data_IF_894377495642
#
_entry.id   IF_894377495642
#
_cell.length_a   1.000
_cell.length_b   1.000
_cell.length_c   1.000
_cell.angle_alpha   90.00
_cell.angle_beta   90.00
_cell.angle_gamma   90.00
#
_symmetry.space_group_name_H-M   'P 1'
#
loop_
_entity.id
_entity.type
_entity.pdbx_description
1 polymer ?
#
# COMPACT_ATOMS: atom_id res chain seq x y z
N UNK A 1 -14.18 -27.60 10.55
CA UNK A 1 -13.39 -26.48 10.13
C UNK A 1 -14.56 -25.38 9.28
N UNK A 2 -14.19 -25.11 7.93
CA UNK A 2 -14.96 -24.33 7.11
C UNK A 2 -16.60 -24.22 7.03
N UNK A 3 -17.05 -25.16 7.44
CA UNK A 3 -18.62 -25.05 8.17
C UNK A 3 -18.66 -24.33 9.79
N UNK A 4 -17.59 -24.46 10.20
CA UNK A 4 -17.18 -24.32 11.50
C UNK A 4 -17.16 -22.20 11.62
N UNK A 5 -16.23 -22.19 10.89
CA UNK A 5 -15.82 -20.61 10.75
C UNK A 5 -17.14 -19.90 9.72
N UNK A 6 -18.05 -20.50 8.98
CA UNK A 6 -19.19 -19.76 8.88
C UNK A 6 -20.65 -19.85 9.72
N UNK A 7 -20.00 -20.17 10.76
CA UNK A 7 -21.27 -20.15 11.48
C UNK A 7 -20.54 -19.14 13.10
N UNK A 8 -19.00 -18.73 12.87
CA UNK A 8 -19.03 -17.96 13.88
C UNK A 8 -19.40 -16.59 13.66
N UNK A 9 -19.96 -15.79 14.73
CA UNK A 9 -20.58 -14.40 14.85
C UNK A 9 -19.69 -13.60 14.18
N UNK A 10 -20.01 -12.70 13.68
CA UNK A 10 -19.20 -11.29 14.03
C UNK A 10 -19.77 -10.66 15.24
N UNK A 11 -18.31 -9.81 15.83
CA UNK A 11 -18.55 -8.95 16.85
C UNK A 11 -18.32 -7.81 16.54
N UNK A 12 -18.53 -6.90 17.46
CA UNK A 12 -18.11 -5.37 17.61
C UNK A 12 -16.89 -4.94 17.48
N UNK A 13 -16.06 -4.63 16.85
CA UNK A 13 -14.95 -3.98 16.81
C UNK A 13 -15.38 -2.81 16.39
N UNK A 14 -14.00 -1.68 16.45
CA UNK A 14 -13.43 0.13 16.71
C UNK A 14 -12.48 -0.05 15.42
N UNK A 15 -12.30 1.49 14.87
CA UNK A 15 -11.42 1.41 13.98
C UNK A 15 -10.08 1.36 14.53
N UNK A 16 -9.93 1.35 16.11
CA UNK A 16 -8.67 1.01 16.49
C UNK A 16 -7.98 -0.66 16.44
N UNK A 17 -8.66 -1.39 15.92
CA UNK A 17 -8.88 -2.98 15.98
C UNK A 17 -8.11 -3.25 14.58
N UNK A 18 -8.74 -2.19 13.60
CA UNK A 18 -7.65 -2.13 12.09
C UNK A 18 -6.32 -2.59 11.93
N UNK A 19 -6.26 -3.00 11.26
CA UNK A 19 -4.34 -2.73 10.75
C UNK A 19 -5.00 -3.14 9.16
N UNK A 20 -4.24 -2.43 8.58
CA UNK A 20 -4.68 -1.95 6.91
C UNK A 20 -3.27 -1.81 6.17
N UNK A 21 -3.09 -2.80 5.11
CA UNK A 21 -1.54 -2.35 4.40
C UNK A 21 -1.97 -1.52 3.34
N UNK A 22 -0.66 -0.46 2.88
CA UNK A 22 -0.57 -0.21 1.71
C UNK A 22 0.11 -0.36 0.34
N UNK A 23 -0.72 -0.48 -0.63
CA UNK A 23 0.09 -1.13 -1.97
C UNK A 23 0.46 -0.68 -2.99
N UNK A 24 0.84 -0.33 -3.62
CA UNK A 24 0.42 0.15 -5.06
C UNK A 24 0.94 -1.07 -5.94
N UNK A 25 0.20 -0.85 -7.29
CA UNK A 25 0.59 -1.18 -8.39
C UNK A 25 1.11 -0.62 -9.81
N UNK A 26 0.10 -0.44 -10.75
CA UNK A 26 1.00 -0.21 -12.08
C UNK A 26 0.62 1.48 -11.40
N UNK A 27 1.53 1.87 -11.28
CA UNK A 27 1.81 3.34 -11.19
C UNK A 27 1.69 4.07 -12.06
N UNK A 28 1.04 5.49 -12.20
CA UNK A 28 0.78 6.65 -13.35
C UNK A 28 1.17 7.88 -12.73
N UNK A 29 1.96 9.16 -13.44
CA UNK A 29 1.93 10.64 -12.92
C UNK A 29 0.65 10.89 -12.02
N UNK A 30 -0.21 10.42 -11.94
CA UNK A 30 -1.65 10.97 -11.28
C UNK A 30 -1.49 10.54 -9.86
N UNK A 31 -0.60 9.36 -9.78
CA UNK A 31 -0.68 7.75 -8.40
C UNK A 31 -0.28 9.11 -7.06
N UNK A 32 1.24 10.04 -7.28
CA UNK A 32 1.38 11.04 -6.20
C UNK A 32 0.48 11.75 -6.23
N UNK A 33 0.02 12.48 -6.82
CA UNK A 33 -1.47 13.70 -6.96
C UNK A 33 -2.66 13.21 -6.65
N UNK A 34 -2.99 12.37 -6.72
CA UNK A 34 -4.58 12.30 -6.31
C UNK A 34 -4.78 10.67 -5.54
N UNK A 35 -4.49 9.49 -5.95
CA UNK A 35 -4.58 8.45 -5.00
C UNK A 35 -3.62 7.87 -3.35
N UNK A 36 -2.77 7.96 -3.80
CA UNK A 36 -1.31 8.16 -2.75
C UNK A 36 -1.59 8.94 -1.76
N UNK A 37 -1.83 10.45 -2.32
CA UNK A 37 -2.20 11.63 -1.14
C UNK A 37 -3.32 10.99 -0.39
N UNK A 38 -4.54 10.70 -0.86
CA UNK A 38 -5.84 10.56 -0.37
C UNK A 38 -5.87 9.37 0.44
N UNK A 39 -5.04 8.49 -0.27
CA UNK A 39 -5.04 6.98 1.41
C UNK A 39 -4.06 7.52 2.33
N UNK A 40 -3.02 8.53 1.91
CA UNK A 40 -2.28 8.84 3.18
C UNK A 40 -3.02 9.91 4.00
N UNK A 41 -4.20 10.56 3.47
CA UNK A 41 -5.36 11.12 4.36
C UNK A 41 -6.18 10.22 5.26
N UNK A 42 -6.47 9.00 4.12
CA UNK A 42 -7.48 8.01 4.81
C UNK A 42 -6.72 7.16 6.18
N UNK A 43 -5.40 6.58 6.23
CA UNK A 43 -4.35 6.28 6.99
C UNK A 43 -4.01 7.34 8.10
N UNK A 44 -4.43 8.71 7.75
CA UNK A 44 -3.81 9.69 9.13
C UNK A 44 -5.17 9.49 9.83
N UNK A 45 -6.36 9.22 9.18
CA UNK A 45 -7.73 9.24 9.99
C UNK A 45 -7.66 7.96 10.98
N UNK A 46 -7.49 7.16 10.47
CA UNK A 46 -7.10 5.57 10.96
C UNK A 46 -6.43 5.70 12.45
N UNK A 47 -5.23 6.47 12.13
CA UNK A 47 -4.22 6.32 13.26
C UNK A 47 -4.67 7.38 14.19
N UNK A 48 -4.98 8.42 13.82
CA UNK A 48 -5.76 9.07 15.01
C UNK A 48 -7.08 7.96 15.58
N UNK A 49 -8.18 7.36 15.38
CA UNK A 49 -9.19 6.39 15.22
C UNK A 49 -8.21 5.33 16.41
N UNK A 50 -6.58 5.26 16.66
CA UNK A 50 -6.40 3.93 17.12
C UNK A 50 -5.53 3.29 16.16
N UNK A 51 -6.14 2.80 14.62
CA UNK A 51 -6.17 1.84 13.80
C UNK A 51 -4.55 1.96 13.57
N UNK A 52 -4.19 1.00 12.94
CA UNK A 52 -2.38 0.90 12.19
C UNK A 52 -2.60 0.57 10.70
N UNK A 53 -1.73 1.52 10.11
CA UNK A 53 -1.51 1.75 8.36
C UNK A 53 -0.01 0.92 7.97
N UNK A 54 -0.09 0.49 6.98
CA UNK A 54 1.69 -0.48 7.20
C UNK A 54 1.73 -0.30 5.41
N UNK A 55 2.68 0.80 5.98
CA UNK A 55 3.37 0.89 4.57
C UNK A 55 4.77 0.17 4.20
N UNK A 56 4.39 -0.46 2.98
CA UNK A 56 5.64 -1.31 2.38
C UNK A 56 5.83 -0.84 0.91
N UNK A 57 6.30 -1.54 -0.11
CA UNK A 57 7.16 -1.47 -0.62
C UNK A 57 8.53 -0.92 -0.50
N UNK A 58 9.56 -1.71 0.31
CA UNK A 58 10.94 -0.52 0.59
C UNK A 58 11.67 -0.13 -0.82
N UNK A 59 11.68 -1.18 -2.05
CA UNK A 59 12.59 -0.77 -2.65
C UNK A 59 11.79 1.16 -3.42
N UNK A 60 10.70 1.00 -3.17
CA UNK A 60 9.96 2.10 -4.28
C UNK A 60 10.40 3.75 -2.92
N UNK A 61 10.85 3.36 -2.08
CA UNK A 61 11.69 4.44 -1.11
C UNK A 61 12.78 4.83 -1.50
N UNK A 62 13.43 4.70 -1.83
CA UNK A 62 14.73 4.75 -2.33
C UNK A 62 15.43 6.06 -2.79
N UNK A 63 14.16 6.66 -3.82
CA UNK A 63 14.40 8.07 -4.13
C UNK A 63 13.93 9.17 -3.06
N UNK A 64 13.31 8.58 -2.18
CA UNK A 64 12.62 9.42 -1.36
C UNK A 64 12.72 9.11 0.04
N UNK A 65 14.44 8.67 0.83
CA UNK A 65 14.80 8.41 1.68
C UNK A 65 14.57 9.30 2.84
N UNK A 66 15.11 10.65 2.43
CA UNK A 66 15.08 11.88 3.03
C UNK A 66 14.18 12.36 3.51
N UNK A 67 13.06 12.36 3.26
CA UNK A 67 11.57 13.08 3.28
C UNK A 67 11.65 11.80 4.36
N UNK A 68 11.17 10.41 4.11
CA UNK A 68 10.66 9.45 5.21
C UNK A 68 11.43 9.55 6.49
N UNK A 69 12.86 9.73 6.35
CA UNK A 69 13.33 9.86 7.69
C UNK A 69 13.09 10.94 8.61
N UNK A 70 12.31 11.91 8.17
CA UNK A 70 12.05 12.77 9.14
C UNK A 70 10.55 12.74 9.48
N UNK A 71 9.66 11.46 9.29
CA UNK A 71 8.66 11.39 9.81
C UNK A 71 8.59 10.39 10.91
N UNK A 72 9.85 9.50 10.79
CA UNK A 72 10.18 8.94 11.96
C UNK A 72 9.98 9.52 13.42
N UNK A 73 9.35 8.51 14.52
CA UNK A 73 9.26 8.69 15.60
C UNK A 73 10.21 9.07 16.60
N UNK A 74 11.42 8.40 16.35
CA UNK A 74 12.63 8.13 16.82
C UNK A 74 13.79 8.04 15.71
N UNK A 75 15.12 7.94 16.60
CA UNK A 75 16.78 7.98 16.03
C UNK A 75 16.64 6.91 15.62
N UNK A 76 15.84 5.38 16.43
CA UNK A 76 15.79 3.70 16.05
C UNK A 76 15.58 3.53 14.92
N UNK A 77 13.96 4.14 14.96
CA UNK A 77 13.19 3.99 14.24
C UNK A 77 13.73 4.40 12.94
N UNK A 78 13.74 5.57 12.92
CA UNK A 78 14.72 6.56 11.36
C UNK A 78 16.08 5.60 11.23
N UNK A 79 17.07 4.88 11.87
CA UNK A 79 18.20 3.88 11.48
C UNK A 79 17.92 3.05 11.22
N UNK A 80 16.45 1.92 11.79
CA UNK A 80 15.80 0.61 11.33
C UNK A 80 15.59 1.31 9.61
N UNK A 81 14.85 2.06 9.46
CA UNK A 81 14.60 2.22 8.58
C UNK A 81 15.51 2.30 7.29
N UNK A 82 16.26 3.48 7.37
CA UNK A 82 17.01 4.03 6.77
C UNK A 82 18.12 2.19 6.08
N UNK A 83 18.93 1.45 7.43
CA UNK A 83 19.16 0.26 6.81
C UNK A 83 18.38 -0.95 6.13
N UNK A 84 16.96 -0.40 6.04
CA UNK A 84 16.71 -1.44 5.26
C UNK A 84 16.23 -0.76 3.60
N UNK A 85 16.37 0.31 3.65
CA UNK A 85 16.57 0.93 2.31
C UNK A 85 17.35 0.74 1.63
N UNK A 86 18.92 0.99 2.31
CA UNK A 86 20.61 0.92 1.92
C UNK A 86 20.64 -0.70 1.53
N UNK A 87 19.81 -1.50 2.29
CA UNK A 87 19.65 -2.71 2.13
C UNK A 87 18.81 -3.47 0.14
N UNK A 88 18.32 -2.84 0.08
CA UNK A 88 17.08 -3.42 -0.69
C UNK A 88 17.93 -2.69 -1.88
N UNK A 89 18.82 -1.44 -1.83
CA UNK A 89 19.59 -0.34 -2.90
C UNK A 89 20.50 -1.58 -3.25
N UNK A 90 21.42 -1.81 -2.18
CA UNK A 90 22.54 -2.57 -2.20
C UNK A 90 21.99 -3.77 -3.12
N UNK A 91 21.15 -5.01 -2.68
CA UNK A 91 20.44 -5.54 -3.56
C UNK A 91 20.11 -5.35 -5.04
N UNK A 92 19.56 -4.19 -4.96
CA UNK A 92 19.11 -3.81 -6.68
C UNK A 92 20.21 -3.70 -7.47
N UNK A 93 21.49 -2.41 -6.72
CA UNK A 93 22.56 -2.82 -7.63
C UNK A 93 23.15 -3.91 -7.33
N UNK A 94 23.47 -5.17 -7.06
CA UNK A 94 23.95 -6.25 -7.13
C UNK A 94 23.16 -6.97 -8.69
N UNK A 95 21.76 -6.76 -8.48
CA UNK A 95 20.76 -7.73 -9.16
C UNK A 95 20.94 -6.98 -10.81
N UNK A 96 21.06 -5.77 -10.59
CA UNK A 96 20.63 -4.39 -11.98
C UNK A 96 21.90 -4.25 -12.20
N UNK A 97 23.23 -4.12 -11.71
CA UNK A 97 24.34 -3.25 -12.10
C UNK A 97 24.32 -1.88 -12.25
N UNK A 98 24.76 -1.89 -13.41
CA UNK A 98 24.21 -0.22 -13.62
C UNK A 98 22.76 0.41 -14.10
N UNK A 99 22.05 -0.24 -13.74
CA UNK A 99 20.33 -0.10 -14.02
C UNK A 99 19.97 -0.11 -12.95
N UNK A 100 20.73 -0.11 -11.64
CA UNK A 100 19.58 0.12 -10.64
C UNK A 100 19.38 1.50 -10.12
N UNK A 101 19.90 2.39 -10.97
CA UNK A 101 19.52 4.10 -10.96
C UNK A 101 18.60 4.35 -11.89
N UNK A 102 17.71 3.24 -13.08
CA UNK A 102 16.81 3.24 -13.56
C UNK A 102 15.65 2.46 -13.72
N UNK A 103 15.36 1.98 -12.18
CA UNK A 103 14.17 1.34 -11.73
C UNK A 103 12.85 1.31 -11.76
N UNK A 104 12.48 1.75 -13.31
CA UNK A 104 10.91 1.87 -13.60
C UNK A 104 10.81 0.85 -14.42
N UNK A 105 9.19 0.23 -13.87
CA UNK A 105 9.03 -0.40 -14.57
C UNK A 105 8.49 -0.01 -16.05
N UNK A 106 8.62 -0.73 -17.10
CA UNK A 106 8.30 -0.04 -18.02
C UNK A 106 7.00 0.80 -18.49
N UNK A 107 5.86 -0.03 -17.89
CA UNK A 107 4.64 0.33 -17.50
C UNK A 107 4.60 1.68 -16.62
N UNK A 108 5.42 2.26 -16.06
CA UNK A 108 5.67 3.34 -15.43
C UNK A 108 5.67 4.69 -15.94
N UNK A 109 7.13 4.33 -17.34
CA UNK A 109 7.69 5.02 -17.84
C UNK A 109 6.82 5.46 -19.17
N UNK A 110 5.91 4.55 -19.48
CA UNK A 110 4.95 4.66 -20.78
C UNK A 110 3.91 5.63 -19.94
N UNK A 111 3.53 5.28 -18.73
CA UNK A 111 2.52 6.27 -18.14
C UNK A 111 2.98 7.43 -17.48
N UNK A 112 4.72 7.79 -17.89
CA UNK A 112 4.89 8.80 -17.77
C UNK A 112 5.54 9.80 -16.59
N UNK A 113 5.93 8.33 -15.87
CA UNK A 113 7.04 7.96 -14.84
C UNK A 113 8.28 8.75 -14.73
N UNK A 114 9.02 9.66 -15.13
CA UNK A 114 10.69 9.80 -15.54
C UNK A 114 11.90 9.78 -14.82
N UNK A 115 11.73 9.66 -13.11
CA UNK A 115 12.61 9.68 -12.15
C UNK A 115 12.20 8.30 -11.24
N UNK A 116 13.05 7.55 -10.80
CA UNK A 116 12.83 7.12 -9.53
C UNK A 116 12.44 8.06 -8.17
N UNK A 117 13.14 9.12 -8.46
CA UNK A 117 12.55 9.91 -7.06
C UNK A 117 11.12 10.64 -7.22
N UNK A 118 10.80 10.90 -8.70
CA UNK A 118 9.18 10.99 -8.67
C UNK A 118 8.18 9.72 -7.99
N UNK A 119 8.88 8.69 -8.75
CA UNK A 119 8.19 7.41 -8.08
C UNK A 119 7.87 7.39 -6.71
N UNK A 120 9.25 7.55 -5.75
CA UNK A 120 9.00 7.06 -4.51
C UNK A 120 8.52 8.43 -3.99
N UNK A 121 8.60 9.52 -3.97
CA UNK A 121 7.76 10.90 -3.35
C UNK A 121 6.68 10.40 -3.39
N UNK A 122 5.78 9.80 -5.18
CA UNK A 122 4.24 9.08 -5.00
C UNK A 122 4.34 8.04 -3.48
N UNK A 123 4.96 7.26 -4.06
CA UNK A 123 5.31 5.79 -2.55
C UNK A 123 4.86 6.62 -1.61
N UNK A 124 5.33 7.03 -1.01
CA UNK A 124 5.81 7.68 0.35
C UNK A 124 4.37 8.36 0.41
N UNK A 125 3.68 9.17 -0.54
CA UNK A 125 2.68 10.00 0.36
C UNK A 125 1.38 8.97 0.67
N UNK A 126 1.49 8.16 0.52
CA UNK A 126 0.50 6.68 1.06
C UNK A 126 0.64 6.70 2.52
N UNK A 127 1.80 6.80 3.02
CA UNK A 127 1.97 7.00 4.98
C UNK A 127 1.57 8.13 5.32
N UNK A 128 1.19 9.54 4.69
CA UNK A 128 0.04 10.61 4.77
C UNK A 128 1.35 11.82 5.51
N UNK A 129 1.04 11.72 7.21
CA UNK A 129 1.74 12.64 7.74
C UNK A 129 1.83 12.41 9.26
N UNK A 130 1.28 11.55 9.55
CA UNK A 130 1.46 10.43 10.56
C UNK A 130 2.97 10.14 11.25
N UNK A 131 3.56 9.95 12.72
CA UNK A 131 4.94 9.70 12.69
C UNK A 131 4.96 8.32 12.77
N UNK A 132 6.37 7.58 11.53
CA UNK A 132 6.55 6.17 11.96
C UNK A 132 6.80 5.70 13.24
N UNK A 133 5.69 4.95 13.88
CA UNK A 133 6.08 4.17 14.99
C UNK A 133 7.18 2.79 14.95
N UNK A 134 6.89 2.21 13.94
CA UNK A 134 7.91 1.37 14.05
C UNK A 134 8.02 0.76 12.26
N UNK A 135 9.22 0.08 12.42
CA UNK A 135 9.66 -0.25 11.07
C UNK A 135 10.08 -2.39 11.52
N UNK A 136 9.14 -2.84 11.02
CA UNK A 136 9.28 -4.11 10.81
C UNK A 136 9.75 -5.04 9.69
N UNK A 137 10.29 -6.39 9.78
CA UNK A 137 10.65 -7.49 9.01
C UNK A 137 9.37 -7.93 8.17
N UNK A 138 9.65 -8.53 7.03
CA UNK A 138 8.90 -9.03 6.28
C UNK A 138 7.94 -10.15 6.88
N UNK A 139 6.33 -9.71 6.95
CA UNK A 139 5.55 -10.44 7.62
C UNK A 139 5.50 -11.06 9.04
N UNK A 140 6.29 -9.50 10.10
CA UNK A 140 6.31 -9.63 11.22
C UNK A 140 5.18 -8.62 12.05
N UNK A 141 4.39 -9.11 12.65
CA UNK A 141 3.28 -8.41 13.12
C UNK A 141 3.82 -7.20 13.90
N UNK A 142 3.59 -6.08 13.88
CA UNK A 142 3.66 -4.70 14.57
C UNK A 142 3.35 -5.21 16.00
N UNK A 143 4.26 -4.33 17.01
CA UNK A 143 4.26 -4.26 18.41
C UNK A 143 3.57 -3.32 18.51
N UNK A 144 3.44 -1.98 17.79
CA UNK A 144 2.39 -0.56 18.13
C UNK A 144 1.76 -0.60 17.22
N UNK A 145 0.24 0.23 17.64
CA UNK A 145 -0.52 1.04 17.02
C UNK A 145 -0.08 2.19 16.28
N UNK A 146 -0.16 2.65 15.06
CA UNK A 146 -0.34 3.52 14.36
C UNK A 146 0.55 3.63 12.81
N UNK A 147 1.42 4.30 12.43
CA UNK A 147 1.98 3.95 10.93
C UNK A 147 3.10 3.29 11.26
N UNK A 148 3.67 2.34 10.34
CA UNK A 148 4.52 1.42 10.40
C UNK A 148 5.05 1.12 8.87
N UNK A 149 6.37 0.68 9.15
CA UNK A 149 6.86 0.71 8.08
C UNK A 149 7.16 -1.01 7.40
N UNK A 150 6.73 -1.54 6.68
CA UNK A 150 7.31 -3.04 6.61
C UNK A 150 8.21 -3.65 5.20
N UNK A 151 9.47 -4.05 5.73
CA UNK A 151 10.77 -4.13 4.84
C UNK A 151 9.95 -5.20 3.75
N UNK A 152 9.21 -5.17 2.93
CA UNK A 152 8.70 -6.22 1.80
C UNK A 152 9.52 -6.06 0.08
N UNK A 153 9.44 -6.52 -0.67
CA UNK A 153 9.53 -6.68 -1.48
C UNK A 153 8.87 -4.98 -2.46
N UNK A 154 8.70 -5.01 -3.54
CA UNK A 154 8.30 -3.88 -4.12
C UNK A 154 7.28 -4.37 -5.51
N UNK A 155 7.53 -6.18 -5.37
CA UNK A 155 6.45 -6.94 -6.35
C UNK A 155 4.89 -7.01 -5.39
N UNK A 156 3.83 -6.27 -6.09
CA UNK A 156 2.82 -6.24 -5.48
C UNK A 156 1.91 -7.24 -4.60
N UNK A 157 2.40 -8.61 -5.18
CA UNK A 157 1.76 -9.28 -4.64
C UNK A 157 2.28 -10.33 -3.65
N UNK A 158 3.94 -10.20 -3.43
CA UNK A 158 4.51 -10.65 -2.54
C UNK A 158 4.51 -9.72 -1.33
N UNK A 159 4.20 -8.09 -1.68
CA UNK A 159 4.23 -7.31 -0.43
C UNK A 159 3.14 -7.69 0.17
N UNK A 160 2.10 -7.62 -0.59
CA UNK A 160 0.61 -7.81 0.15
C UNK A 160 0.37 -9.07 0.81
N UNK A 161 1.46 -10.13 1.03
CA UNK A 161 1.78 -11.47 1.40
C UNK A 161 2.03 -11.10 2.88
N UNK A 162 3.29 -10.17 2.63
CA UNK A 162 4.14 -10.03 4.27
C UNK A 162 3.14 -9.12 4.99
N UNK A 163 2.11 -8.08 4.38
CA UNK A 163 1.41 -7.23 5.29
C UNK A 163 0.01 -8.25 5.99
N UNK A 164 -0.77 -9.05 5.18
CA UNK A 164 -1.18 -9.89 5.45
C UNK A 164 -0.72 -11.33 6.41
N UNK A 165 0.43 -11.69 6.42
CA UNK A 165 0.66 -12.90 7.32
C UNK A 165 1.37 -11.78 8.66
N UNK A 166 1.94 -10.54 8.93
CA UNK A 166 1.72 -9.80 9.90
C UNK A 166 0.17 -9.20 10.34
N UNK A 167 -0.75 -9.61 9.61
CA UNK A 167 -1.90 -9.36 10.23
C UNK A 167 -2.74 -8.75 9.85
N UNK A 168 -2.43 -7.63 8.55
CA UNK A 168 -3.58 -6.53 8.08
C UNK A 168 -4.73 -7.34 8.01
N UNK A 169 -5.65 -6.70 7.81
CA UNK A 169 -7.26 -7.23 7.72
C UNK A 169 -7.82 -7.06 6.18
N UNK A 170 -7.20 -6.05 5.71
CA UNK A 170 -7.49 -5.37 4.39
C UNK A 170 -6.10 -4.78 3.69
N UNK A 171 -5.95 -4.52 2.45
CA UNK A 171 -5.22 -4.12 1.68
C UNK A 171 -5.42 -2.67 0.93
N UNK A 172 -5.38 -1.55 1.04
CA UNK A 172 -5.42 -0.18 0.07
C UNK A 172 -4.39 -0.38 -1.30
N UNK A 173 -5.15 -0.47 -2.10
CA UNK A 173 -4.37 -0.82 -3.45
C UNK A 173 -4.51 0.29 -4.28
N UNK A 174 -3.52 1.18 -4.97
CA UNK A 174 -3.38 2.24 -5.82
C UNK A 174 -3.22 2.15 -7.21
N UNK A 175 -3.83 2.10 -8.07
CA UNK A 175 -3.12 1.88 -9.55
C UNK A 175 -3.73 3.07 -10.62
N UNK A 176 -2.89 3.16 -11.13
CA UNK A 176 -3.00 3.63 -12.66
C UNK A 176 -3.08 3.37 -13.79
N UNK A 177 -2.94 1.85 -13.93
CA UNK A 177 -3.01 1.11 -15.30
C UNK A 177 -3.52 0.22 -14.99
N UNK A 178 -5.20 -0.23 -13.70
CA UNK A 178 -5.91 -1.21 -13.68
C UNK A 178 -5.35 -2.65 -13.25
N UNK A 179 -4.61 -3.05 -12.72
CA UNK A 179 -3.79 -3.84 -12.43
C UNK A 179 -5.28 -4.97 -11.36
N UNK A 180 -5.41 -6.31 -12.05
CA UNK A 180 -6.46 -6.88 -11.97
C UNK A 180 -6.28 -7.80 -10.66
N UNK A 181 -5.83 -7.31 -9.69
CA UNK A 181 -4.80 -7.96 -8.58
C UNK A 181 -6.19 -8.28 -7.56
N UNK A 182 -5.98 -9.34 -6.67
CA UNK A 182 -6.80 -9.54 -5.28
C UNK A 182 -6.25 -10.22 -4.59
N UNK A 183 -6.34 -10.49 -3.79
CA UNK A 183 -5.90 -11.55 -2.37
C UNK A 183 -6.79 -12.77 -1.73
N UNK A 184 -6.18 -13.75 -1.99
CA UNK A 184 -6.86 -15.00 -1.32
C UNK A 184 -7.66 -14.72 0.62
N UNK A 185 -6.92 -13.85 1.29
CA UNK A 185 -7.10 -14.27 2.60
C UNK A 185 -7.57 -12.64 3.18
N UNK A 186 -7.24 -11.60 2.51
CA UNK A 186 -7.98 -10.36 3.28
C UNK A 186 -8.36 -9.98 1.83
N UNK A 187 -9.23 -8.77 1.91
CA UNK A 187 -10.11 -7.56 0.71
C UNK A 187 -8.83 -7.06 0.30
N UNK A 188 -9.19 -6.75 -1.11
CA UNK A 188 -8.09 -5.92 -1.38
C UNK A 188 -9.02 -4.46 -2.04
N UNK A 189 -9.06 -3.62 -1.71
CA UNK A 189 -9.53 -2.36 -2.48
C UNK A 189 -8.57 -1.45 -3.09
N UNK A 190 -9.48 -1.60 -4.67
CA UNK A 190 -8.80 -1.07 -5.35
C UNK A 190 -9.17 0.50 -5.64
N UNK A 191 -8.08 1.50 -5.92
CA UNK A 191 -8.20 2.85 -5.71
C UNK A 191 -7.49 3.21 -7.39
N UNK A 192 -8.64 3.62 -8.34
CA UNK A 192 -7.49 4.42 -9.22
C UNK A 192 -6.93 5.88 -9.22
N UNK A 193 -5.92 6.04 -9.89
CA UNK A 193 -5.77 7.61 -9.57
C UNK A 193 -6.24 8.23 -10.77
N UNK A 194 -6.75 7.81 -11.61
CA UNK A 194 -7.78 8.84 -12.55
C UNK A 194 -9.33 8.06 -12.93
N UNK A 195 -9.90 9.04 -13.65
CA UNK A 195 -11.28 8.79 -13.55
C UNK A 195 -11.17 8.13 -14.63
N UNK A 196 -10.26 8.27 -15.77
CA UNK A 196 -10.52 7.64 -17.02
C UNK A 196 -10.49 5.86 -16.86
N UNK A 197 -9.56 5.63 -15.90
CA UNK A 197 -9.72 4.19 -15.70
C UNK A 197 -10.79 3.39 -14.69
N UNK A 198 -11.38 4.48 -14.20
CA UNK A 198 -12.04 4.48 -13.41
C UNK A 198 -13.65 3.61 -14.37
N UNK A 199 -13.98 4.73 -14.90
CA UNK A 199 -15.19 4.77 -16.07
C UNK A 199 -14.22 3.33 -16.75
N UNK A 200 -13.26 3.15 -17.00
CA UNK A 200 -13.02 2.21 -18.05
C UNK A 200 -13.01 0.34 -17.43
N UNK A 201 -12.99 0.64 -16.30
CA UNK A 201 -12.95 -0.46 -15.28
C UNK A 201 -13.88 -0.68 -14.00
N UNK A 202 -15.02 0.29 -14.30
CA UNK A 202 -15.64 0.08 -13.34
C UNK A 202 -16.15 -1.24 -12.37
N UNK A 203 -16.11 -2.69 -13.21
CA UNK A 203 -16.23 -3.78 -12.53
C UNK A 203 -15.10 -4.05 -11.69
N UNK A 204 -13.70 -3.31 -11.56
CA UNK A 204 -13.04 -3.55 -11.07
C UNK A 204 -12.00 -2.80 -10.39
N UNK A 205 -12.70 -1.09 -10.57
CA UNK A 205 -12.21 -0.70 -9.88
C UNK A 205 -12.90 -0.16 -8.53
N UNK A 206 -12.79 -0.25 -7.58
CA UNK A 206 -13.70 0.01 -6.33
C UNK A 206 -13.95 1.84 -5.64
N UNK A 207 -12.92 2.67 -5.74
CA UNK A 207 -13.02 3.68 -6.02
C UNK A 207 -12.18 4.68 -6.84
N UNK A 208 -12.86 5.88 -7.27
CA UNK A 208 -12.03 6.96 -8.20
C UNK A 208 -11.25 8.46 -7.53
N UNK A 209 -10.16 8.23 -7.32
CA UNK A 209 -9.67 9.42 -6.97
C UNK A 209 -8.95 10.07 -7.35
N UNK A 210 -9.49 9.92 -9.36
CA UNK A 210 -9.33 10.83 -10.04
C UNK A 210 -10.18 12.21 -10.02
N UNK A 211 -11.41 12.21 -9.28
CA UNK A 211 -12.47 12.61 -8.87
C UNK A 211 -11.11 14.19 -8.29
N UNK A 212 -9.86 14.52 -7.60
CA UNK A 212 -8.83 15.28 -7.47
C UNK A 212 -8.91 16.35 -8.13
N UNK A 213 -8.58 15.41 -9.58
CA UNK A 213 -8.43 16.63 -10.39
C UNK A 213 -9.93 17.17 -11.24
N UNK A 214 -10.85 16.65 -10.69
CA UNK A 214 -11.53 17.32 -11.19
C UNK A 214 -12.62 18.31 -10.20
N UNK A 215 -11.25 18.75 -9.32
CA UNK A 215 -11.75 19.77 -7.84
C UNK A 215 -11.76 19.27 -6.29
N UNK A 216 -12.15 17.83 -6.33
CA UNK A 216 -12.17 17.47 -5.17
C UNK A 216 -11.27 17.80 -4.23
N UNK A 217 -11.14 17.90 -2.61
CA UNK A 217 -10.05 18.13 -1.98
C UNK A 217 -9.56 16.39 -1.68
N UNK A 218 -8.17 16.39 -1.53
CA UNK A 218 -7.47 15.07 -1.17
C UNK A 218 -8.40 14.53 0.11
N UNK A 219 -8.38 15.17 1.30
CA UNK A 219 -8.76 14.85 2.30
C UNK A 219 -10.53 14.28 1.93
N UNK A 220 -11.06 14.95 1.36
CA UNK A 220 -12.67 14.73 0.95
C UNK A 220 -12.76 13.31 0.99
N UNK A 221 -11.31 12.54 -0.16
CA UNK A 221 -11.25 11.46 -1.17
C UNK A 221 -10.60 10.81 0.08
N UNK A 222 -10.20 10.93 0.86
CA UNK A 222 -9.34 10.41 1.94
C UNK A 222 -10.75 10.17 3.22
N UNK A 223 -11.48 10.89 2.98
CA UNK A 223 -12.31 10.37 3.71
C UNK A 223 -13.79 9.27 3.08
N UNK A 224 -13.75 9.32 1.96
CA UNK A 224 -14.34 8.37 0.68
C UNK A 224 -13.38 6.65 1.03
N UNK A 225 -12.03 6.99 1.35
CA UNK A 225 -11.68 5.85 1.16
C UNK A 225 -11.82 5.08 2.55
N UNK A 226 -11.53 5.94 3.56
CA UNK A 226 -11.72 5.72 5.55
C UNK A 226 -13.08 5.16 5.47
N UNK A 227 -13.72 5.87 4.75
CA UNK A 227 -15.51 5.37 4.84
C UNK A 227 -15.57 3.65 4.17
N UNK A 228 -15.00 3.66 3.04
CA UNK A 228 -15.65 2.68 1.79
C UNK A 228 -14.62 1.61 3.24
N UNK A 229 -13.26 1.74 3.44
CA UNK A 229 -12.63 0.52 4.16
C UNK A 229 -13.41 0.26 5.35
N UNK A 230 -13.95 1.12 6.19
CA UNK A 230 -14.70 0.87 7.58
C UNK A 230 -16.17 0.25 6.76
N UNK A 231 -16.82 0.19 5.89
CA UNK A 231 -17.45 -0.89 5.17
C UNK A 231 -17.47 -2.17 4.53
N UNK A 232 -15.99 -2.40 4.20
CA UNK A 232 -15.41 -3.45 3.92
C UNK A 232 -15.17 -4.40 5.20
N UNK A 233 -14.90 -3.47 6.11
CA UNK A 233 -14.41 -4.61 7.64
C UNK A 233 -15.99 -4.57 8.20
N UNK A 234 -16.95 -4.15 7.68
CA UNK A 234 -18.06 -4.73 7.95
C UNK A 234 -19.07 -5.59 7.29
N UNK A 235 -18.07 -6.45 6.22
CA UNK A 235 -18.46 -6.98 4.77
C UNK A 235 -18.90 -6.77 3.64
N UNK A 236 -18.58 -5.76 3.37
CA UNK A 236 -19.07 -4.93 2.13
C UNK A 236 -18.00 -5.62 1.21
N UNK A 237 -18.59 -6.44 0.04
CA UNK A 237 -17.37 -7.33 -0.73
C UNK A 237 -16.84 -6.28 -1.46
N UNK A 238 -15.62 -6.68 -1.84
CA UNK A 238 -14.81 -5.70 -2.40
C UNK A 238 -15.50 -5.86 -4.14
N UNK A 239 -14.51 -5.45 -5.30
CA UNK A 239 -14.26 -5.70 -6.68
C UNK A 239 -13.43 -7.02 -7.10
N UNK A 240 -12.64 -6.87 -5.72
CA UNK A 240 -11.43 -8.41 -6.39
C UNK A 240 -12.51 -9.74 -5.78
N UNK A 241 -12.88 -9.54 -4.75
CA UNK A 241 -13.68 -10.55 -3.73
C UNK A 241 -14.96 -10.76 -5.09
N UNK A 242 -15.55 -10.29 -5.32
CA UNK A 242 -16.77 -10.34 -6.26
C UNK A 242 -16.25 -11.02 -7.38
N UNK A 243 -15.12 -10.78 -8.39
CA UNK A 243 -14.44 -11.19 -9.38
C UNK A 243 -13.14 -12.63 -9.33
N UNK A 244 -13.22 -13.11 -7.65
CA UNK A 244 -13.09 -14.28 -7.61
C UNK A 244 -10.92 -14.00 -7.60
N UNK A 245 -10.32 -12.32 -7.39
CA UNK A 245 -8.99 -12.31 -7.77
C UNK A 245 -8.18 -12.97 -7.11
N UNK A 246 -7.58 -13.99 -6.67
CA UNK A 246 -6.93 -14.48 -5.34
C UNK A 246 -5.29 -14.69 -5.77
N UNK A 247 -4.73 -14.40 -6.11
CA UNK A 247 -3.34 -14.51 -6.56
C UNK A 247 -2.63 -14.43 -5.51
N UNK A 248 -1.72 -15.14 -5.15
CA UNK A 248 -1.20 -15.51 -3.92
C UNK A 248 0.66 -15.56 -4.12
N UNK A 249 1.60 -15.23 -3.94
CA UNK A 249 2.54 -15.39 -3.62
C UNK A 249 3.59 -15.29 -3.06
N UNK A 250 5.05 -15.19 -2.28
CA UNK A 250 5.61 -14.81 -0.72
C UNK A 250 7.24 -14.62 -1.36
N UNK A 251 7.71 -13.96 -0.99
CA UNK A 251 8.95 -13.42 -1.05
C UNK A 251 9.96 -14.34 -0.68
N UNK A 252 10.57 -14.48 -1.99
CA UNK A 252 11.75 -15.79 -2.46
C UNK A 252 13.47 -15.25 -1.97
N UNK A 253 13.85 -15.35 -0.94
CA UNK A 253 15.40 -15.13 -0.39
C UNK A 253 16.17 -14.74 -1.35
N UNK A 254 16.18 -16.10 -2.54
CA UNK A 254 17.38 -16.94 -3.04
C UNK A 254 16.77 -17.47 -4.03
N UNK A 255 17.70 -17.69 -5.20
CA UNK A 255 17.62 -18.24 -6.34
C UNK A 255 16.89 -19.45 -6.50
N UNK A 256 15.58 -19.82 -7.49
CA UNK A 256 14.91 -21.02 -7.82
C UNK A 256 15.64 -22.00 -7.81
N UNK A 257 17.08 -21.98 -7.66
CA UNK A 257 17.95 -23.20 -7.93
C UNK A 257 19.20 -23.01 -7.45
#
# INVERSE_FOLDING_TARGET
LLGELESLPREKGTAADLMVGLECGGSDTFSGLTANPAVGKAVDRLVELGGTGILAETTEMIGALGPLLKSAESDEVAAKLKANVERQEARAREVLGPLAGAVLAPGNVESGLTTIAEKSLGCIAKAGSSPIREVVDYGDRPARQGLVVMDTPGYDIESMAGMAAAGAQAILFTTGRGTPVGFPAVPVIKISSNSELFEAMPDDIDLDAGTILAGKSISQVGEQILDLLLRVARGQETKAEINNQAVFAIAQGGPAF
#
